data_IF_581946239085
#
_entry.id   IF_581946239085
#
_cell.length_a   1.000
_cell.length_b   1.000
_cell.length_c   1.000
_cell.angle_alpha   90.00
_cell.angle_beta   90.00
_cell.angle_gamma   90.00
#
_symmetry.space_group_name_H-M   'P 1'
#
loop_
_entity.id
_entity.type
_entity.pdbx_description
1 polymer ?
#
# COMPACT_ATOMS: atom_id res chain seq x y z
N UNK A 1 10.20 -21.73 -15.04
CA UNK A 1 9.25 -20.44 -14.64
C UNK A 1 9.64 -19.30 -15.81
N UNK A 2 8.11 -18.62 -15.61
CA UNK A 2 7.48 -17.65 -16.64
C UNK A 2 7.59 -16.51 -16.09
N UNK A 3 7.27 -16.17 -15.20
CA UNK A 3 7.85 -15.14 -14.10
C UNK A 3 7.30 -14.99 -12.88
N UNK A 4 7.95 -14.08 -12.10
CA UNK A 4 7.64 -14.10 -10.98
C UNK A 4 7.00 -12.59 -10.09
N UNK A 5 6.24 -13.29 -9.54
CA UNK A 5 4.83 -11.64 -9.48
C UNK A 5 5.32 -11.93 -7.68
N UNK A 6 5.40 -10.59 -6.84
CA UNK A 6 5.26 -10.09 -5.36
C UNK A 6 4.57 -8.76 -5.38
N UNK A 7 4.23 -8.51 -4.42
CA UNK A 7 4.01 -7.11 -3.58
C UNK A 7 5.43 -6.54 -2.74
N UNK A 8 5.61 -5.61 -2.88
CA UNK A 8 6.74 -4.74 -2.25
C UNK A 8 6.29 -4.83 -0.60
N UNK A 9 5.42 -4.21 -0.62
CA UNK A 9 5.01 -4.79 0.83
C UNK A 9 3.39 -5.05 0.77
N UNK A 10 3.39 -6.66 1.28
CA UNK A 10 1.87 -7.66 1.80
C UNK A 10 1.43 -6.71 2.38
N UNK A 11 0.05 -6.24 1.63
CA UNK A 11 -0.86 -5.69 2.22
C UNK A 11 -1.99 -6.45 3.41
N UNK A 12 -2.38 -7.24 2.66
CA UNK A 12 -3.02 -8.85 2.81
C UNK A 12 -2.73 -9.40 3.89
N UNK A 13 -1.39 -9.63 3.74
CA UNK A 13 -0.67 -10.34 4.82
C UNK A 13 -0.23 -9.60 5.84
N UNK A 14 -0.31 -8.65 6.21
CA UNK A 14 -0.11 -8.21 7.43
C UNK A 14 0.75 -6.83 7.12
N UNK A 15 0.37 -5.89 6.26
CA UNK A 15 1.45 -4.96 6.15
C UNK A 15 3.39 -5.04 6.53
N UNK A 16 3.36 -6.31 5.78
CA UNK A 16 4.80 -6.89 5.82
C UNK A 16 6.35 -6.30 4.45
N UNK A 17 7.27 -5.32 4.56
CA UNK A 17 7.60 -5.26 3.76
C UNK A 17 9.09 -6.46 3.64
N UNK A 18 8.84 -6.19 1.89
CA UNK A 18 10.16 -7.23 1.75
C UNK A 18 11.08 -6.58 2.35
N UNK A 19 12.35 -7.64 2.19
CA UNK A 19 13.69 -7.14 2.41
C UNK A 19 14.80 -6.56 0.62
N UNK A 20 15.63 -5.81 0.84
CA UNK A 20 15.89 -5.35 0.08
C UNK A 20 16.52 -5.98 -0.77
N UNK A 21 17.60 -7.00 0.02
CA UNK A 21 18.68 -8.24 -0.61
C UNK A 21 17.70 -9.34 -1.07
N UNK A 22 16.51 -9.43 -0.64
CA UNK A 22 15.60 -10.39 -1.17
C UNK A 22 14.74 -9.86 -2.48
N UNK A 23 14.31 -8.31 -2.51
CA UNK A 23 14.21 -8.31 -4.07
C UNK A 23 14.97 -7.76 -5.04
N UNK A 24 16.77 -7.96 -4.43
CA UNK A 24 17.89 -8.14 -5.40
C UNK A 24 17.79 -9.03 -6.33
N UNK A 25 17.70 -10.10 -5.50
CA UNK A 25 18.14 -11.53 -5.48
C UNK A 25 16.80 -11.85 -6.84
N UNK A 26 15.40 -11.46 -5.81
CA UNK A 26 14.31 -11.98 -6.92
C UNK A 26 14.71 -10.85 -8.55
N UNK A 27 15.29 -10.00 -8.89
CA UNK A 27 15.56 -9.07 -9.93
C UNK A 27 16.75 -9.76 -10.55
N UNK A 28 17.99 -10.42 -9.71
CA UNK A 28 19.00 -11.23 -10.72
C UNK A 28 18.18 -12.78 -10.78
N UNK A 29 17.63 -13.50 -10.16
CA UNK A 29 17.20 -14.39 -10.59
C UNK A 29 16.15 -15.03 -11.86
N UNK A 30 15.45 -13.63 -11.99
CA UNK A 30 14.52 -13.22 -13.28
C UNK A 30 15.50 -13.31 -14.35
N UNK A 31 16.92 -12.00 -14.50
CA UNK A 31 17.62 -11.71 -15.45
C UNK A 31 18.41 -13.34 -16.18
N UNK A 32 18.56 -13.91 -14.85
CA UNK A 32 19.43 -15.28 -15.13
C UNK A 32 18.80 -16.34 -15.59
N UNK A 33 17.28 -16.60 -15.50
CA UNK A 33 16.69 -17.10 -15.98
C UNK A 33 15.94 -17.06 -16.93
N UNK A 34 15.40 -15.61 -17.47
CA UNK A 34 14.87 -15.08 -18.95
C UNK A 34 13.37 -14.70 -18.21
N UNK A 35 13.08 -15.12 -16.91
CA UNK A 35 11.41 -14.89 -16.73
C UNK A 35 11.45 -13.63 -16.39
N UNK A 36 9.89 -13.05 -16.47
CA UNK A 36 9.80 -11.58 -15.76
C UNK A 36 9.43 -11.81 -14.20
N UNK A 37 9.97 -10.09 -14.07
CA UNK A 37 9.91 -9.85 -12.53
C UNK A 37 8.55 -8.49 -12.96
N UNK A 38 7.25 -9.15 -11.81
CA UNK A 38 5.82 -8.65 -12.18
C UNK A 38 5.58 -7.83 -10.47
N UNK A 39 5.69 -6.44 -10.50
CA UNK A 39 5.57 -6.07 -9.18
C UNK A 39 4.11 -5.60 -9.03
N UNK A 40 3.38 -6.16 -7.68
CA UNK A 40 1.94 -6.09 -7.68
C UNK A 40 1.91 -3.99 -6.52
N UNK A 41 1.81 -3.36 -7.17
CA UNK A 41 2.07 -1.94 -6.93
C UNK A 41 0.25 -1.42 -6.35
N UNK A 42 -0.87 -2.65 -6.76
CA UNK A 42 -2.45 -1.68 -6.46
C UNK A 42 -3.30 -1.55 -5.23
N UNK A 43 -2.14 -2.02 -4.18
CA UNK A 43 -1.74 -1.30 -2.55
C UNK A 43 -1.13 -0.58 -2.50
N UNK A 44 0.41 -0.23 -2.83
CA UNK A 44 1.08 0.05 -2.72
C UNK A 44 1.84 1.57 -3.45
N UNK A 45 0.74 1.77 -4.26
CA UNK A 45 1.32 2.58 -5.53
C UNK A 45 0.53 4.04 -5.10
N UNK A 46 0.95 4.85 -5.78
CA UNK A 46 0.32 6.18 -5.22
C UNK A 46 0.45 6.91 -4.26
N UNK A 47 1.73 7.23 -3.87
CA UNK A 47 1.77 7.90 -3.12
C UNK A 47 1.99 6.68 -1.48
N UNK A 48 1.28 5.87 -1.15
CA UNK A 48 0.62 5.20 -0.20
C UNK A 48 2.02 5.09 0.78
N UNK A 49 3.17 4.72 0.24
CA UNK A 49 4.58 4.45 0.83
C UNK A 49 5.35 5.29 1.02
N UNK A 50 5.25 6.32 0.56
CA UNK A 50 6.30 7.22 0.52
C UNK A 50 6.77 7.93 -0.66
N UNK A 51 6.49 7.06 -1.22
CA UNK A 51 7.09 6.99 -3.17
C UNK A 51 6.18 7.21 -3.85
N UNK A 52 6.03 7.49 -5.15
CA UNK A 52 5.33 7.26 -6.02
C UNK A 52 4.66 5.79 -6.19
N UNK A 53 5.71 5.32 -6.74
CA UNK A 53 5.56 3.52 -6.47
C UNK A 53 6.58 3.13 -5.13
N UNK A 54 6.07 2.28 -4.35
CA UNK A 54 6.95 1.31 -3.60
C UNK A 54 8.37 0.84 -4.23
N UNK A 55 8.38 0.24 -5.69
CA UNK A 55 9.92 -0.40 -6.05
C UNK A 55 10.53 1.00 -6.21
N UNK A 56 10.03 2.14 -6.47
CA UNK A 56 11.73 3.26 -6.30
C UNK A 56 12.37 3.72 -5.36
N UNK A 57 11.85 2.93 -4.03
CA UNK A 57 12.40 2.90 -2.81
C UNK A 57 14.25 1.98 -2.63
N UNK A 58 13.83 0.68 -4.03
CA UNK A 58 14.87 0.12 -4.18
C UNK A 58 15.28 -0.06 -5.11
N UNK A 59 15.59 1.15 -6.08
CA UNK A 59 15.96 1.21 -7.47
C UNK A 59 15.61 0.03 -8.06
N UNK A 60 14.30 -0.29 -8.08
CA UNK A 60 13.82 -1.75 -8.77
C UNK A 60 12.92 -1.87 -9.70
N UNK A 61 13.33 -1.68 -11.38
CA UNK A 61 12.79 -1.74 -11.99
C UNK A 61 11.74 -3.27 -12.52
N UNK A 62 10.72 -3.65 -12.51
CA UNK A 62 9.99 -4.82 -12.53
C UNK A 62 9.74 -4.31 -14.38
N UNK A 63 9.89 -5.69 -15.18
CA UNK A 63 9.10 -5.64 -16.31
C UNK A 63 8.03 -5.17 -16.49
N UNK A 64 7.27 -5.87 -15.76
CA UNK A 64 5.32 -5.45 -15.39
C UNK A 64 4.86 -4.41 -13.80
N UNK A 65 4.34 -3.30 -13.88
CA UNK A 65 4.14 -2.86 -12.90
C UNK A 65 2.58 -2.99 -12.68
N UNK A 66 1.96 -3.36 -12.02
CA UNK A 66 0.26 -3.43 -11.84
C UNK A 66 0.08 -2.26 -10.86
N UNK A 67 -1.52 -1.47 -11.37
CA UNK A 67 -1.28 -0.49 -10.45
C UNK A 67 -3.04 -0.36 -10.63
N UNK A 68 -3.69 -0.20 -9.69
CA UNK A 68 -4.76 0.18 -9.27
C UNK A 68 -5.51 0.97 -8.13
N UNK A 69 -6.36 0.88 -7.80
CA UNK A 69 -7.03 1.35 -6.44
C UNK A 69 -6.65 2.83 -6.10
N UNK A 70 -5.88 3.55 -5.84
CA UNK A 70 -5.57 5.15 -5.76
C UNK A 70 -5.62 5.82 -6.81
N UNK A 71 -5.51 5.06 -8.11
CA UNK A 71 -4.58 6.00 -9.32
C UNK A 71 -5.71 6.74 -9.69
N UNK A 72 -7.30 6.67 -9.67
CA UNK A 72 -8.15 7.35 -10.11
C UNK A 72 -9.16 8.01 -9.21
N UNK A 73 -8.32 8.34 -7.57
CA UNK A 73 -9.44 8.83 -6.68
C UNK A 73 -10.51 8.10 -6.25
N UNK A 74 -10.86 6.69 -6.86
CA UNK A 74 -12.23 6.18 -6.79
C UNK A 74 -12.78 5.64 -7.93
N UNK A 75 -12.71 6.43 -8.83
CA UNK A 75 -13.15 5.80 -9.86
C UNK A 75 -12.14 4.30 -9.96
N UNK A 76 -12.93 2.95 -10.45
CA UNK A 76 -12.50 2.11 -11.02
C UNK A 76 -12.05 1.93 -12.07
N UNK A 77 -10.27 1.55 -12.38
CA UNK A 77 -9.32 1.66 -12.93
C UNK A 77 -8.27 0.86 -12.63
N UNK A 78 -7.53 0.04 -13.33
CA UNK A 78 -6.69 -0.95 -13.56
C UNK A 78 -5.58 -0.31 -14.12
N UNK A 79 -4.43 -0.50 -14.71
CA UNK A 79 -3.12 -0.07 -15.58
C UNK A 79 -2.37 -1.29 -14.92
N UNK A 80 -1.40 -1.73 -16.23
CA UNK A 80 -0.60 -2.08 -16.23
C UNK A 80 0.50 -1.82 -17.33
N UNK A 81 1.55 -0.88 -16.65
CA UNK A 81 3.16 -0.90 -17.42
C UNK A 81 3.84 -1.47 -17.89
N UNK A 82 4.46 -2.01 -18.65
CA UNK A 82 5.40 -2.78 -18.91
C UNK A 82 6.39 -2.70 -19.93
N UNK A 83 7.32 -3.21 -19.80
CA UNK A 83 9.04 -2.96 -20.52
C UNK A 83 8.48 -3.37 -21.80
N UNK A 84 9.32 -3.32 -22.93
CA UNK A 84 9.78 -3.78 -24.64
C UNK A 84 9.45 -5.02 -24.07
N UNK A 85 10.01 -6.22 -23.43
CA UNK A 85 9.91 -7.30 -23.20
C UNK A 85 8.79 -8.02 -23.37
N UNK A 86 7.38 -7.00 -23.28
CA UNK A 86 6.57 -7.54 -22.94
C UNK A 86 5.89 -7.02 -23.85
N UNK A 87 5.45 -8.04 -25.18
CA UNK A 87 4.69 -7.26 -26.34
C UNK A 87 3.03 -8.79 -26.30
N UNK A 88 1.97 -7.28 -26.20
CA UNK A 88 0.67 -8.21 -26.76
C UNK A 88 0.50 -8.08 -27.82
N UNK A 89 0.45 -8.87 -29.11
CA UNK A 89 -0.38 -9.11 -30.25
C UNK A 89 -1.95 -8.33 -30.43
N UNK A 90 -2.30 -8.00 -31.30
CA UNK A 90 -3.65 -7.23 -31.65
C UNK A 90 -4.32 -7.91 -31.46
N UNK A 91 -5.03 -8.08 -30.74
CA UNK A 91 -6.49 -9.04 -30.25
C UNK A 91 -6.27 -9.94 -29.34
N UNK A 92 -5.49 -10.34 -28.73
CA UNK A 92 -5.04 -11.18 -27.23
C UNK A 92 -5.63 -10.41 -26.14
N UNK A 93 -5.11 -9.36 -25.74
CA UNK A 93 -5.61 -9.06 -25.07
C UNK A 93 -6.86 -8.16 -24.63
N UNK A 94 -8.05 -7.16 -24.15
CA UNK A 94 -8.49 -6.93 -24.17
C UNK A 94 -9.93 -6.88 -22.99
N UNK A 95 -10.23 -5.47 -22.82
CA UNK A 95 -11.86 -4.91 -21.72
C UNK A 95 -12.40 -3.86 -22.26
N UNK A 96 -13.38 -4.38 -22.21
CA UNK A 96 -14.95 -3.16 -22.42
C UNK A 96 -14.90 -2.11 -21.74
N UNK A 97 -14.33 -1.79 -20.87
CA UNK A 97 -14.45 -0.40 -19.92
C UNK A 97 -12.76 -0.32 -19.78
N UNK A 98 -11.79 -0.86 -19.84
CA UNK A 98 -10.71 -0.62 -19.92
C UNK A 98 -10.43 1.10 -20.51
N UNK A 99 -9.46 1.76 -19.76
CA UNK A 99 -9.18 3.10 -20.51
C UNK A 99 -10.19 3.68 -21.20
N UNK A 100 -11.32 3.33 -20.82
CA UNK A 100 -12.66 4.58 -20.32
C UNK A 100 -12.07 6.33 -20.30
N UNK A 101 -13.04 7.56 -21.42
CA UNK A 101 -12.29 8.38 -21.04
C UNK A 101 -12.46 9.31 -19.79
N UNK A 102 -13.63 8.48 -19.11
CA UNK A 102 -13.65 9.12 -17.79
C UNK A 102 -13.03 8.62 -16.86
N UNK A 103 -12.36 7.45 -16.69
CA UNK A 103 -11.56 6.90 -15.14
C UNK A 103 -10.46 7.73 -15.88
N UNK A 104 -9.83 7.34 -16.92
CA UNK A 104 -7.95 8.11 -17.57
C UNK A 104 -8.25 9.64 -17.04
N UNK A 105 -9.40 10.62 -17.12
CA UNK A 105 -9.63 11.38 -16.57
C UNK A 105 -9.29 12.04 -15.42
N UNK A 106 -10.14 10.88 -14.96
CA UNK A 106 -10.06 11.21 -13.32
C UNK A 106 -8.69 11.10 -12.66
N UNK A 107 -8.22 9.71 -13.56
CA UNK A 107 -6.97 9.08 -13.08
C UNK A 107 -5.63 10.84 -13.45
N UNK A 108 -5.55 11.14 -14.46
CA UNK A 108 -5.15 12.29 -14.69
C UNK A 108 -4.93 13.47 -13.60
N UNK A 109 -6.04 13.97 -13.26
CA UNK A 109 -6.55 15.02 -12.01
C UNK A 109 -5.79 14.53 -11.33
N UNK A 110 -5.69 12.69 -10.49
CA UNK A 110 -5.72 12.28 -9.04
C UNK A 110 -4.36 12.13 -9.31
N UNK A 111 -3.36 11.99 -10.54
CA UNK A 111 -1.82 11.85 -10.46
C UNK A 111 -1.28 13.36 -10.18
N UNK A 112 -1.78 14.60 -10.59
CA UNK A 112 -1.38 15.75 -10.87
C UNK A 112 -1.83 16.13 -9.55
N UNK A 113 -3.12 16.18 -9.03
CA UNK A 113 -3.09 16.57 -7.46
C UNK A 113 -2.00 15.76 -6.31
N UNK A 114 -1.71 14.70 -6.49
CA UNK A 114 -0.42 13.88 -5.69
C UNK A 114 0.92 14.57 -6.09
N UNK A 115 1.03 15.12 -7.37
CA UNK A 115 2.61 15.56 -7.55
C UNK A 115 2.29 17.17 -6.72
N UNK A 116 1.23 17.80 -7.81
CA UNK A 116 1.08 19.53 -7.12
C UNK A 116 1.28 19.12 -5.61
N UNK A 117 0.83 18.57 -4.71
CA UNK A 117 0.95 18.33 -3.30
C UNK A 117 2.03 18.06 -2.04
N UNK A 118 2.74 16.96 -3.25
CA UNK A 118 3.68 16.06 -2.31
C UNK A 118 3.14 14.94 -1.78
N UNK A 119 2.20 14.36 -2.18
CA UNK A 119 1.30 13.91 -0.89
C UNK A 119 2.39 12.39 -1.03
N UNK A 120 3.63 12.29 -1.67
CA UNK A 120 4.02 11.06 -1.00
C UNK A 120 5.10 11.59 -0.06
N UNK A 121 5.71 12.41 -0.24
CA UNK A 121 6.59 13.04 1.25
C UNK A 121 5.79 13.21 2.13
N UNK A 122 4.52 14.09 2.08
CA UNK A 122 3.32 13.97 3.18
C UNK A 122 2.63 12.33 3.82
N UNK A 123 2.94 11.27 2.87
CA UNK A 123 2.73 9.83 3.61
C UNK A 123 3.50 9.31 4.25
N UNK A 124 4.92 9.76 3.96
CA UNK A 124 6.23 9.56 4.63
C UNK A 124 6.45 10.09 5.88
N UNK A 125 5.90 11.33 6.08
CA UNK A 125 6.03 12.32 7.44
C UNK A 125 4.79 12.68 8.45
N UNK A 126 3.90 12.14 7.64
CA UNK A 126 2.36 11.43 8.71
C UNK A 126 2.45 10.37 9.01
N UNK A 127 3.42 8.92 8.68
CA UNK A 127 3.17 8.16 8.92
C UNK A 127 4.52 7.40 9.83
N UNK A 128 5.45 8.53 9.97
CA UNK A 128 6.35 8.41 10.69
C UNK A 128 5.62 9.34 11.85
N UNK A 129 5.25 10.49 11.91
CA UNK A 129 4.29 10.83 12.79
C UNK A 129 3.26 9.99 13.91
N UNK A 130 2.89 9.37 12.89
CA UNK A 130 1.72 8.40 13.47
C UNK A 130 2.45 7.31 14.39
N UNK A 131 3.55 6.71 13.69
CA UNK A 131 3.87 5.43 14.66
C UNK A 131 4.97 6.12 15.74
N UNK A 132 5.47 7.70 15.79
CA UNK A 132 6.38 8.03 17.13
C UNK A 132 4.95 8.30 18.17
N UNK A 133 3.88 8.83 17.69
CA UNK A 133 2.50 9.15 18.47
C UNK A 133 1.75 8.00 18.94
N UNK A 134 1.70 6.68 18.14
CA UNK A 134 1.77 5.46 19.37
C UNK A 134 2.17 4.83 19.56
N UNK A 135 3.77 4.49 19.42
CA UNK A 135 4.67 3.82 19.71
C UNK A 135 5.15 3.94 21.10
N UNK A 136 5.19 5.80 21.68
CA UNK A 136 5.58 6.25 22.94
C UNK A 136 5.02 5.69 23.75
N UNK A 137 3.54 4.94 23.66
CA UNK A 137 3.10 3.77 24.99
C UNK A 137 2.45 2.93 24.15
N UNK A 138 2.83 1.81 24.09
CA UNK A 138 2.59 0.83 23.14
C UNK A 138 2.14 0.11 24.07
N UNK A 139 0.59 -0.66 24.17
CA UNK A 139 -0.51 -1.41 24.73
C UNK A 139 0.09 -2.98 24.65
N UNK A 140 0.41 -3.23 25.83
CA UNK A 140 0.47 -5.40 26.26
C UNK A 140 0.26 -5.47 24.86
N UNK A 141 -1.03 -5.64 24.37
CA UNK A 141 -1.68 -6.57 23.64
C UNK A 141 -0.92 -6.25 22.11
N UNK A 142 -0.37 -5.34 21.99
CA UNK A 142 0.64 -5.24 20.49
C UNK A 142 1.71 -6.10 20.18
N UNK A 143 1.93 -6.75 19.70
CA UNK A 143 2.97 -7.11 19.59
C UNK A 143 4.49 -6.79 18.61
N UNK A 144 3.65 -6.23 17.37
CA UNK A 144 4.87 -5.16 16.61
C UNK A 144 3.66 -4.48 15.68
N UNK A 145 4.48 -3.15 15.45
CA UNK A 145 4.15 -2.11 14.50
C UNK A 145 4.68 -2.12 12.98
N UNK A 146 4.17 -2.36 12.12
CA UNK A 146 5.23 -1.85 11.12
C UNK A 146 4.27 -1.23 10.48
N UNK A 147 5.16 0.22 9.56
CA UNK A 147 4.91 0.78 8.86
C UNK A 147 5.54 1.28 7.82
N UNK A 148 5.14 1.64 6.62
CA UNK A 148 5.71 2.07 5.05
C UNK A 148 4.38 3.10 4.45
N UNK A 149 4.94 4.95 4.61
CA UNK A 149 4.26 5.83 4.63
C UNK A 149 3.03 5.36 5.76
N UNK A 150 1.72 5.75 4.43
CA UNK A 150 0.09 5.76 5.53
C UNK A 150 -0.56 4.47 4.94
N UNK A 151 0.86 3.08 4.81
CA UNK A 151 0.75 1.83 5.27
C UNK A 151 0.90 1.27 6.22
N UNK A 152 -0.29 1.12 7.47
CA UNK A 152 0.38 0.52 8.77
C UNK A 152 -0.31 -0.49 9.43
N UNK A 153 0.53 -1.41 10.24
CA UNK A 153 -0.29 -3.11 10.20
C UNK A 153 0.21 -2.93 12.14
N UNK A 154 -0.69 -3.19 12.60
CA UNK A 154 -0.43 -3.37 13.98
C UNK A 154 -0.99 -4.70 14.63
N UNK A 155 0.20 -5.36 14.90
CA UNK A 155 0.04 -6.78 15.04
C UNK A 155 -0.44 -7.29 16.78
N UNK A 156 -1.69 -7.66 16.26
CA UNK A 156 -1.34 -8.30 18.26
C UNK A 156 -1.36 -9.69 18.46
N UNK A 157 -1.48 -10.17 19.84
CA UNK A 157 -0.89 -11.23 20.51
C UNK A 157 -2.08 -11.98 20.39
N UNK A 158 -3.30 -11.86 20.09
CA UNK A 158 -4.68 -12.01 19.96
C UNK A 158 -5.38 -11.97 18.40
N UNK A 159 -6.78 -12.09 18.82
CA UNK A 159 -7.17 -11.82 17.14
C UNK A 159 -7.75 -10.61 17.01
N UNK A 160 -7.87 -10.15 16.03
CA UNK A 160 -7.79 -8.55 15.56
C UNK A 160 -9.18 -8.10 15.65
N UNK A 161 -10.38 -9.16 15.25
CA UNK A 161 -11.90 -8.34 15.56
C UNK A 161 -12.29 -8.38 16.24
N UNK A 162 -12.21 -8.58 17.48
CA UNK A 162 -12.85 -7.40 18.68
C UNK A 162 -12.73 -6.20 18.55
N UNK A 163 -11.81 -6.21 18.37
CA UNK A 163 -10.96 -4.52 18.63
C UNK A 163 -10.84 -4.33 17.15
N UNK A 164 -11.23 -4.36 15.83
CA UNK A 164 -12.09 -4.03 14.80
C UNK A 164 -13.05 -3.20 14.50
N UNK A 165 -14.39 -4.16 16.02
CA UNK A 165 -15.45 -3.88 16.05
C UNK A 165 -15.53 -2.66 16.98
N UNK A 166 -14.71 -2.84 17.76
CA UNK A 166 -14.58 -1.28 19.23
C UNK A 166 -14.27 -0.05 17.95
N UNK A 167 -13.14 0.07 17.79
CA UNK A 167 -12.46 0.79 16.57
C UNK A 167 -14.14 1.54 15.61
N UNK A 168 -14.70 1.08 15.26
CA UNK A 168 -15.75 1.33 14.29
C UNK A 168 -16.69 1.60 14.96
N UNK A 169 -17.20 1.51 16.60
CA UNK A 169 -18.26 2.17 17.72
C UNK A 169 -17.43 3.20 17.92
N UNK A 170 -16.11 3.64 17.80
CA UNK A 170 -15.50 4.79 18.32
C UNK A 170 -15.67 5.80 16.54
N UNK A 171 -16.11 5.52 15.21
CA UNK A 171 -16.26 5.93 14.32
C UNK A 171 -14.52 5.55 13.49
N UNK A 172 -13.59 4.95 14.00
CA UNK A 172 -12.76 4.78 13.07
C UNK A 172 -12.52 3.70 12.32
N UNK A 173 -12.29 3.36 11.14
CA UNK A 173 -12.81 2.62 10.33
C UNK A 173 -11.41 1.71 10.19
N UNK A 174 -10.71 0.54 10.39
CA UNK A 174 -9.64 0.05 10.24
C UNK A 174 -9.94 -1.35 9.35
N UNK A 175 -9.24 -2.15 8.92
CA UNK A 175 -9.29 -3.46 7.97
C UNK A 175 -8.45 -4.38 8.93
N UNK A 176 -8.80 -5.78 8.86
CA UNK A 176 -7.91 -6.75 9.20
C UNK A 176 -7.24 -6.98 7.83
N UNK A 177 -5.99 -7.11 8.20
CA UNK A 177 -4.44 -8.15 7.75
C UNK A 177 -4.40 -9.53 8.19
N UNK A 178 -4.85 -10.75 7.84
CA UNK A 178 -4.80 -11.78 8.78
C UNK A 178 -5.94 -11.70 9.76
N UNK A 179 -5.34 -13.06 11.02
CA UNK A 179 -6.51 -12.77 11.99
C UNK A 179 -5.93 -12.04 13.18
N UNK A 180 -4.84 -11.53 13.07
CA UNK A 180 -4.24 -10.62 14.49
C UNK A 180 -3.74 -9.40 13.97
N UNK A 181 -3.85 -9.05 12.78
CA UNK A 181 -3.18 -7.83 12.49
C UNK A 181 -4.43 -6.40 11.93
N UNK A 182 -4.39 -5.36 12.76
CA UNK A 182 -5.44 -4.04 12.37
C UNK A 182 -4.30 -3.04 11.29
N UNK A 183 -5.10 -3.06 9.98
CA UNK A 183 -4.34 -3.01 9.16
C UNK A 183 -4.94 -1.22 8.84
N UNK A 184 -4.21 0.05 9.22
CA UNK A 184 -4.75 0.90 8.51
C UNK A 184 -4.13 1.59 7.49
N UNK A 185 -5.30 2.25 6.32
CA UNK A 185 -5.04 2.86 5.05
C UNK A 185 -5.63 4.08 5.35
N UNK A 186 -5.45 5.10 6.21
CA UNK A 186 -6.08 6.55 6.06
C UNK A 186 -5.93 7.53 4.71
N UNK A 187 -6.91 8.32 4.05
CA UNK A 187 -6.88 8.60 3.13
C UNK A 187 -5.28 9.32 2.88
N UNK A 188 -4.79 9.88 1.97
CA UNK A 188 -3.40 10.57 1.97
C UNK A 188 -3.74 11.85 2.23
N UNK A 189 -4.85 12.49 2.20
CA UNK A 189 -5.30 13.96 2.40
C UNK A 189 -5.38 13.84 4.03
N UNK A 190 -5.36 12.72 5.18
CA UNK A 190 -5.72 13.03 6.54
C UNK A 190 -4.66 13.80 6.99
N UNK A 191 -5.51 14.38 8.19
CA UNK A 191 -4.54 15.73 9.10
C UNK A 191 -4.20 14.81 10.26
N UNK A 192 -3.05 15.63 10.94
CA UNK A 192 -2.27 15.59 12.32
C UNK A 192 -3.60 15.09 13.46
N UNK A 193 -4.63 16.10 13.28
CA UNK A 193 -5.36 15.63 14.39
C UNK A 193 -6.50 14.38 14.32
N UNK A 194 -6.29 14.18 12.88
CA UNK A 194 -7.31 13.26 12.77
C UNK A 194 -6.60 11.72 12.47
N UNK A 195 -5.45 11.36 12.60
CA UNK A 195 -4.11 11.03 13.54
C UNK A 195 -4.08 10.62 14.79
N UNK A 196 -4.35 11.37 15.27
CA UNK A 196 -4.33 11.87 16.68
C UNK A 196 -5.47 11.04 17.23
N UNK A 197 -6.81 11.33 17.00
CA UNK A 197 -7.88 10.95 17.06
C UNK A 197 -8.22 9.26 16.98
N UNK A 198 -7.36 8.35 15.78
CA UNK A 198 -7.22 7.06 15.44
C UNK A 198 -6.14 7.28 16.45
N UNK A 199 -5.21 7.48 17.03
CA UNK A 199 -3.82 6.63 17.83
C UNK A 199 -4.73 6.34 19.49
N UNK A 200 -5.15 7.95 19.81
CA UNK A 200 -6.04 7.73 20.82
C UNK A 200 -7.11 6.79 20.99
N UNK A 201 -7.72 6.51 20.09
CA UNK A 201 -9.07 5.23 19.79
C UNK A 201 -8.36 4.21 20.02
N UNK A 202 -7.55 4.06 19.26
CA UNK A 202 -6.44 2.41 19.13
C UNK A 202 -5.77 2.27 20.95
N UNK A 203 -5.47 3.42 21.40
CA UNK A 203 -4.84 3.40 22.76
C UNK A 203 -6.11 2.83 23.80
N UNK A 204 -7.24 3.36 23.76
CA UNK A 204 -8.71 3.31 24.59
C UNK A 204 -8.74 1.83 24.40
N UNK A 205 -9.46 1.62 22.80
CA UNK A 205 -9.58 -0.10 22.42
C UNK A 205 -8.73 -1.38 23.01
N UNK A 206 -6.99 -0.95 22.91
CA UNK A 206 -5.83 -1.86 23.00
C UNK A 206 -5.67 -2.04 24.46
N UNK A 207 -5.84 -0.93 25.85
CA UNK A 207 -5.31 -0.78 26.76
C UNK A 207 -6.23 -1.39 28.08
N UNK A 208 -7.15 -2.15 27.35
CA UNK A 208 -8.35 -2.65 28.42
C UNK A 208 -7.89 -4.31 28.13
#
# INVERSE_FOLDING_TARGET
>A
TAAVILEIVQGEGGVRPAQADYLAAARRFCDEQGALLIIDEAQTGFCRTGTLFACERFDLVPDMLCLAKGIAGGMPLGVVLCTDRVQAGIGVHGSTFGGNPLACAAALAAIDFMQDHDLAASARDKGEYFLDRFSGKLPARVREVRQVGLMIGIELKEKATPYLKALLQRRVLALPAGPTVIRLLPPLVITTDQLDAVADALHAVLSD
#
